data_IF_094006533190
#
_entry.id   IF_094006533190
#
_cell.length_a   1.000
_cell.length_b   1.000
_cell.length_c   1.000
_cell.angle_alpha   90.00
_cell.angle_beta   90.00
_cell.angle_gamma   90.00
#
_symmetry.space_group_name_H-M   'P 1'
#
loop_
_entity.id
_entity.type
_entity.pdbx_description
1 polymer ?
#
# COMPACT_ATOMS: atom_id res chain seq x y z
N UNK A 1 -58.63 -34.65 18.08
CA UNK A 1 -59.49 -35.28 19.27
C UNK A 1 -58.32 -37.22 18.31
N UNK A 2 -57.35 -37.71 19.35
CA UNK A 2 -57.48 -37.97 20.75
C UNK A 2 -55.79 -37.95 20.58
N UNK A 3 -55.70 -37.82 21.75
CA UNK A 3 -53.81 -38.45 22.30
C UNK A 3 -53.49 -39.71 23.09
N UNK A 4 -52.38 -39.71 22.91
CA UNK A 4 -51.59 -40.05 24.19
C UNK A 4 -50.14 -41.08 24.06
N UNK A 5 -49.08 -40.83 24.57
CA UNK A 5 -48.77 -41.10 25.40
C UNK A 5 -47.71 -41.75 25.26
N UNK A 6 -46.14 -42.16 26.05
CA UNK A 6 -45.14 -41.66 26.35
C UNK A 6 -43.71 -41.59 26.11
N UNK A 7 -42.79 -40.89 26.67
CA UNK A 7 -41.26 -40.98 26.81
C UNK A 7 -40.74 -41.73 27.88
N UNK A 8 -39.46 -42.19 28.29
CA UNK A 8 -38.22 -41.46 27.30
C UNK A 8 -37.06 -42.06 27.62
N UNK A 9 -36.26 -41.69 26.82
CA UNK A 9 -34.73 -41.67 27.46
C UNK A 9 -33.38 -40.66 26.78
N UNK A 10 -32.58 -40.21 27.98
CA UNK A 10 -31.51 -39.49 28.07
C UNK A 10 -30.44 -39.49 26.85
N UNK A 11 -30.27 -38.41 26.54
CA UNK A 11 -29.00 -37.66 26.01
C UNK A 11 -28.48 -36.21 26.02
N UNK A 12 -27.39 -36.44 27.04
CA UNK A 12 -26.63 -35.35 27.84
C UNK A 12 -26.09 -34.69 26.24
N UNK A 13 -26.86 -32.80 26.70
CA UNK A 13 -26.14 -31.31 25.70
C UNK A 13 -25.59 -30.54 26.90
N UNK A 14 -24.10 -30.74 26.65
CA UNK A 14 -23.15 -30.01 26.98
C UNK A 14 -23.05 -28.66 25.97
N UNK A 15 -23.20 -27.82 26.87
CA UNK A 15 -22.19 -26.26 26.50
C UNK A 15 -22.94 -25.32 27.31
N UNK A 16 -21.68 -24.97 28.84
CA UNK A 16 -22.16 -23.65 29.40
C UNK A 16 -22.09 -22.68 28.84
N UNK A 17 -22.55 -21.52 30.13
CA UNK A 17 -23.03 -20.16 30.03
C UNK A 17 -21.36 -19.80 30.39
N UNK A 18 -21.37 -18.59 29.26
CA UNK A 18 -20.32 -17.66 30.11
C UNK A 18 -20.57 -16.11 29.55
N UNK A 19 -21.12 -15.51 30.55
CA UNK A 19 -21.52 -14.38 30.67
C UNK A 19 -20.93 -13.58 31.80
N UNK A 20 -19.74 -13.04 31.56
CA UNK A 20 -18.90 -12.20 32.57
C UNK A 20 -18.26 -11.05 32.23
N UNK A 21 -18.93 -9.84 32.37
CA UNK A 21 -18.34 -8.31 32.41
C UNK A 21 -17.30 -8.13 32.74
N UNK A 22 -15.99 -7.92 32.18
CA UNK A 22 -14.78 -7.14 33.16
C UNK A 22 -14.98 -5.42 33.06
N UNK A 23 -15.21 -4.95 34.32
CA UNK A 23 -14.82 -3.78 34.72
C UNK A 23 -13.52 -3.52 34.21
N UNK A 24 -13.18 -2.47 33.48
CA UNK A 24 -11.57 -2.17 33.35
C UNK A 24 -11.50 -0.77 34.28
N UNK A 25 -10.77 -0.92 34.84
CA UNK A 25 -10.70 0.63 35.92
C UNK A 25 -9.88 1.51 35.41
N UNK A 26 -9.52 2.36 34.89
CA UNK A 26 -9.07 3.37 34.32
C UNK A 26 -8.61 4.43 35.18
N UNK A 27 -7.59 4.26 35.97
CA UNK A 27 -6.69 5.18 36.34
C UNK A 27 -6.39 6.61 35.91
N UNK A 28 -7.18 7.69 35.46
CA UNK A 28 -6.94 8.39 34.54
C UNK A 28 -5.83 9.46 35.13
N UNK A 29 -4.65 8.85 35.01
CA UNK A 29 -3.31 10.02 35.38
C UNK A 29 -3.66 11.17 33.98
N UNK A 30 -3.57 12.85 34.14
CA UNK A 30 -4.03 13.55 33.19
C UNK A 30 -2.20 13.72 32.85
N UNK A 31 -1.75 12.75 31.74
CA UNK A 31 -0.54 13.60 31.00
C UNK A 31 -1.34 14.63 30.28
N UNK A 32 0.18 15.64 30.62
CA UNK A 32 -0.07 16.60 29.29
C UNK A 32 -0.31 16.34 28.22
N UNK A 33 -1.55 17.42 27.81
CA UNK A 33 -1.59 16.74 26.25
C UNK A 33 -0.55 17.50 25.69
N UNK A 34 -0.20 16.49 25.06
CA UNK A 34 1.26 16.58 23.88
C UNK A 34 0.50 17.69 23.21
N UNK A 35 1.19 19.25 22.42
CA UNK A 35 0.11 19.60 21.67
C UNK A 35 0.17 18.75 20.37
N UNK A 36 -0.84 18.35 19.45
CA UNK A 36 -0.69 17.99 18.23
C UNK A 36 0.52 18.62 17.32
N UNK A 37 0.75 17.36 16.74
CA UNK A 37 2.53 17.80 15.78
C UNK A 37 2.17 18.70 14.95
N UNK A 38 2.44 19.21 14.30
CA UNK A 38 2.45 20.47 13.52
C UNK A 38 2.52 19.55 11.72
N UNK A 39 1.64 18.99 11.27
CA UNK A 39 1.65 18.63 10.30
C UNK A 39 1.73 19.52 8.61
N UNK A 40 1.31 20.77 8.67
CA UNK A 40 1.49 21.62 8.02
C UNK A 40 3.14 22.45 6.91
N UNK A 41 3.82 21.37 7.85
CA UNK A 41 5.32 22.00 7.70
C UNK A 41 6.36 20.71 7.36
N UNK A 42 7.01 20.66 6.40
CA UNK A 42 8.19 19.21 6.42
C UNK A 42 8.42 19.03 7.83
N UNK A 43 8.45 17.40 7.19
CA UNK A 43 8.83 16.69 8.87
C UNK A 43 10.14 17.28 9.57
N UNK A 44 10.49 17.17 10.75
CA UNK A 44 11.73 17.66 10.72
C UNK A 44 12.68 16.67 11.36
N UNK A 45 12.33 15.20 11.16
CA UNK A 45 13.05 14.37 10.88
C UNK A 45 13.46 13.16 9.75
N UNK A 46 13.26 14.15 8.53
CA UNK A 46 13.45 13.38 7.85
C UNK A 46 14.53 13.23 6.58
N UNK A 47 15.69 14.32 7.30
CA UNK A 47 16.85 14.29 7.09
C UNK A 47 17.19 12.87 7.88
N UNK A 48 17.38 12.90 9.64
CA UNK A 48 17.37 11.62 10.05
C UNK A 48 16.91 10.46 9.87
N UNK A 49 15.70 10.40 9.62
CA UNK A 49 15.40 8.95 8.85
C UNK A 49 15.97 8.63 7.52
N UNK A 50 16.37 9.64 6.70
CA UNK A 50 17.45 8.96 5.25
C UNK A 50 18.42 9.14 5.57
N UNK A 51 19.29 9.01 6.73
CA UNK A 51 20.62 9.12 7.12
C UNK A 51 20.45 7.72 8.07
N UNK A 52 19.32 7.13 8.73
CA UNK A 52 19.58 6.00 9.36
C UNK A 52 19.15 5.28 8.48
N UNK A 53 18.32 5.38 7.44
CA UNK A 53 17.32 3.91 6.09
C UNK A 53 19.14 3.94 5.49
N UNK A 54 20.01 5.23 5.27
CA UNK A 54 21.01 4.71 4.28
C UNK A 54 22.20 3.82 4.75
N UNK A 55 21.91 3.35 6.08
CA UNK A 55 22.85 3.00 6.43
C UNK A 55 22.82 1.38 6.63
N UNK A 56 20.93 1.29 6.60
CA UNK A 56 20.97 -0.15 6.89
C UNK A 56 21.04 -1.51 5.61
N UNK A 57 21.80 -2.20 5.66
CA UNK A 57 21.91 -3.32 4.25
C UNK A 57 20.52 -3.50 3.62
N UNK A 58 19.65 -3.86 4.82
CA UNK A 58 18.44 -4.49 4.48
C UNK A 58 17.09 -3.60 3.44
N UNK A 59 17.44 -2.00 3.88
CA UNK A 59 16.67 -1.28 3.09
C UNK A 59 17.54 -1.07 1.56
N UNK A 60 19.09 -0.23 2.45
CA UNK A 60 19.30 -0.22 0.49
C UNK A 60 19.50 -1.33 -0.36
N UNK A 61 19.65 -2.82 0.29
CA UNK A 61 19.61 -3.69 -0.99
C UNK A 61 18.31 -4.28 -1.38
N UNK A 62 17.29 -3.77 -0.56
CA UNK A 62 15.78 -3.57 -0.97
C UNK A 62 15.85 -2.65 -2.38
N UNK A 63 16.16 -1.65 -1.50
CA UNK A 63 15.98 -0.31 -2.56
C UNK A 63 16.97 -0.50 -3.99
N UNK A 64 18.32 -0.80 -3.72
CA UNK A 64 18.73 -1.04 -5.07
C UNK A 64 18.01 -2.65 -6.10
N UNK A 65 17.47 -3.44 -5.54
CA UNK A 65 16.79 -4.75 -5.91
C UNK A 65 15.41 -3.51 -6.99
N UNK A 66 14.76 -2.70 -6.36
CA UNK A 66 13.36 -2.10 -7.47
C UNK A 66 14.00 -1.30 -8.42
N UNK A 67 14.97 -0.50 -8.23
CA UNK A 67 16.03 0.43 -9.10
C UNK A 67 16.05 -0.79 -10.40
N UNK A 68 17.00 -1.71 -9.81
CA UNK A 68 17.07 -2.58 -11.01
C UNK A 68 16.15 -3.26 -11.67
N UNK A 69 15.17 -3.83 -11.24
CA UNK A 69 14.01 -4.46 -11.44
C UNK A 69 12.85 -2.74 -12.84
N UNK A 70 13.18 -1.96 -11.84
CA UNK A 70 12.46 -0.64 -12.91
C UNK A 70 13.07 -0.38 -14.01
N UNK A 71 14.45 -0.98 -13.98
CA UNK A 71 15.20 -0.70 -15.11
C UNK A 71 15.27 -1.58 -16.18
N UNK A 72 14.37 -2.52 -15.92
CA UNK A 72 14.31 -3.42 -17.21
C UNK A 72 13.02 -3.76 -17.74
N UNK A 73 11.80 -2.70 -17.08
CA UNK A 73 10.59 -2.36 -17.64
C UNK A 73 11.07 -2.39 -19.03
N UNK A 74 10.10 -3.05 -20.21
CA UNK A 74 10.39 -2.97 -21.27
C UNK A 74 9.70 -1.39 -21.44
N UNK A 75 8.44 -0.75 -21.73
CA UNK A 75 7.62 0.43 -21.94
C UNK A 75 8.52 1.15 -21.61
N UNK A 76 9.30 2.11 -22.64
CA UNK A 76 10.07 3.23 -22.33
C UNK A 76 9.41 4.09 -21.56
N UNK A 77 8.06 4.34 -21.66
CA UNK A 77 7.75 5.41 -20.70
C UNK A 77 8.04 5.18 -19.26
N UNK A 78 7.47 3.68 -18.81
CA UNK A 78 6.91 3.62 -17.56
C UNK A 78 8.32 3.61 -16.84
N UNK A 79 9.41 2.95 -17.81
CA UNK A 79 10.61 2.56 -17.20
C UNK A 79 10.98 3.90 -16.74
N UNK A 80 11.11 4.59 -17.60
CA UNK A 80 11.86 6.26 -17.31
C UNK A 80 10.89 7.16 -16.16
N UNK A 81 9.79 6.87 -16.36
CA UNK A 81 9.01 8.00 -14.94
C UNK A 81 8.85 7.11 -13.56
N UNK A 82 9.13 5.64 -13.86
CA UNK A 82 9.04 5.20 -12.61
C UNK A 82 10.79 5.26 -11.81
N UNK A 83 11.52 4.88 -12.91
CA UNK A 83 13.08 5.61 -12.47
C UNK A 83 13.00 6.49 -11.83
N UNK A 84 12.54 7.61 -12.25
CA UNK A 84 12.50 9.56 -11.65
C UNK A 84 11.59 9.06 -10.48
N UNK A 85 10.49 9.07 -10.66
CA UNK A 85 9.81 8.67 -9.20
C UNK A 85 10.33 8.15 -8.29
N UNK A 86 11.04 6.67 -8.25
CA UNK A 86 11.81 6.03 -6.73
C UNK A 86 13.43 6.81 -6.79
N UNK A 87 13.53 6.78 -7.90
CA UNK A 87 15.20 6.90 -8.12
C UNK A 87 16.14 8.71 -8.09
N UNK A 88 14.93 9.21 -8.46
CA UNK A 88 16.13 10.87 -8.80
C UNK A 88 15.03 11.58 -7.33
N UNK A 89 16.42 11.95 -6.52
CA UNK A 89 16.00 12.70 -5.85
C UNK A 89 15.68 14.21 -5.94
N UNK A 90 15.56 14.69 -6.85
CA UNK A 90 15.12 15.75 -7.60
C UNK A 90 13.81 15.65 -8.67
N UNK A 91 13.01 15.11 -8.38
CA UNK A 91 11.64 14.35 -8.75
C UNK A 91 10.92 15.19 -8.69
N UNK A 92 10.44 16.30 -9.21
CA UNK A 92 9.18 17.03 -9.47
C UNK A 92 7.81 15.98 -9.27
N UNK A 93 7.17 17.12 -8.18
CA UNK A 93 5.62 16.73 -7.80
C UNK A 93 4.96 16.56 -8.90
N UNK A 94 4.64 16.47 -10.19
CA UNK A 94 3.98 16.87 -11.47
C UNK A 94 2.37 17.55 -10.95
N UNK A 95 1.61 16.47 -10.44
CA UNK A 95 0.86 16.80 -10.10
C UNK A 95 0.17 18.10 -9.21
N UNK A 96 1.08 18.55 -8.46
CA UNK A 96 1.33 19.66 -7.33
C UNK A 96 2.45 21.15 -8.14
N UNK A 97 2.94 20.47 -9.36
CA UNK A 97 3.54 22.01 -10.40
C UNK A 97 2.75 22.85 -10.49
N UNK A 98 3.14 24.13 -10.02
CA UNK A 98 2.33 25.73 -10.48
C UNK A 98 1.10 25.60 -9.23
N UNK A 99 0.91 24.98 -8.39
CA UNK A 99 -0.41 24.63 -7.96
C UNK A 99 -0.67 25.97 -6.70
N UNK A 100 -1.05 27.13 -6.53
CA UNK A 100 -1.56 28.22 -5.88
C UNK A 100 -2.54 27.41 -4.93
N UNK A 101 -2.27 28.70 -3.78
CA UNK A 101 -3.65 28.29 -2.93
C UNK A 101 -4.80 28.50 -3.06
N UNK A 102 -5.18 29.05 -3.77
CA UNK A 102 -6.93 29.14 -5.04
C UNK A 102 -7.34 27.85 -5.26
N UNK A 103 -5.82 27.48 -6.35
CA UNK A 103 -6.03 25.71 -6.84
C UNK A 103 -6.35 24.70 -6.15
N UNK A 104 -5.74 24.53 -4.99
CA UNK A 104 -5.70 23.83 -3.83
C UNK A 104 -7.18 23.77 -2.96
N UNK A 105 -7.62 24.83 -2.73
CA UNK A 105 -8.62 25.28 -2.50
C UNK A 105 -9.90 24.41 -3.27
N UNK A 106 -9.51 24.95 -4.52
CA UNK A 106 -10.73 24.68 -5.72
C UNK A 106 -10.95 22.83 -6.39
N UNK A 107 -9.59 21.75 -5.45
CA UNK A 107 -9.22 20.88 -5.96
C UNK A 107 -10.44 20.33 -4.27
N UNK A 108 -10.01 20.87 -3.35
CA UNK A 108 -10.87 20.45 -2.22
C UNK A 108 -12.11 20.40 -1.82
N UNK A 109 -12.81 21.88 -2.47
CA UNK A 109 -14.23 22.29 -3.27
C UNK A 109 -14.52 21.63 -3.74
N UNK A 110 -14.04 20.57 -5.31
CA UNK A 110 -14.54 19.47 -5.84
C UNK A 110 -14.29 18.13 -5.72
N UNK A 111 -13.93 18.15 -4.68
CA UNK A 111 -13.05 16.26 -3.68
C UNK A 111 -14.84 16.16 -3.07
N UNK A 112 -14.53 17.70 -1.97
CA UNK A 112 -16.15 17.52 -1.46
C UNK A 112 -17.49 17.71 -1.69
N UNK A 113 -17.37 18.20 -2.98
CA UNK A 113 -19.03 18.43 -4.09
C UNK A 113 -19.27 16.64 -4.69
N UNK A 114 -18.08 16.13 -4.67
CA UNK A 114 -18.35 14.82 -5.58
C UNK A 114 -18.10 13.65 -4.47
N UNK A 115 -18.29 13.85 -2.89
CA UNK A 115 -18.31 13.10 -1.99
C UNK A 115 -17.12 12.16 -1.74
N UNK A 116 -15.69 12.51 -2.16
CA UNK A 116 -14.49 12.12 -2.60
C UNK A 116 -14.14 11.96 -1.13
N UNK A 117 -14.34 13.31 -0.36
CA UNK A 117 -13.85 13.43 1.02
C UNK A 117 -14.67 13.39 1.98
N UNK A 118 -14.52 13.52 3.63
CA UNK A 118 -15.32 13.54 4.44
C UNK A 118 -14.92 15.06 4.91
N UNK A 119 -15.88 15.88 4.92
CA UNK A 119 -16.28 17.56 5.34
C UNK A 119 -15.91 17.71 6.66
N UNK A 120 -16.23 16.54 7.63
CA UNK A 120 -16.09 16.17 8.87
C UNK A 120 -14.13 16.53 8.85
N UNK A 121 -13.43 15.73 7.96
CA UNK A 121 -12.51 15.07 8.62
C UNK A 121 -11.62 16.85 8.41
N UNK A 122 -12.19 17.75 7.91
CA UNK A 122 -11.68 19.68 8.23
C UNK A 122 -11.54 19.69 9.47
N UNK A 123 -12.28 19.50 10.49
CA UNK A 123 -11.98 19.70 11.36
C UNK A 123 -11.30 18.29 12.63
N UNK A 124 -11.30 17.07 12.34
CA UNK A 124 -10.48 15.70 12.83
C UNK A 124 -9.40 15.75 12.46
N UNK A 125 -8.67 16.31 11.07
CA UNK A 125 -7.40 15.66 10.74
C UNK A 125 -6.74 17.17 11.33
N UNK A 126 -5.19 16.96 11.48
CA UNK A 126 -4.29 17.80 11.84
C UNK A 126 -4.10 18.25 10.82
N UNK A 127 -4.07 19.90 10.67
CA UNK A 127 -4.36 20.99 9.49
C UNK A 127 -5.27 20.66 8.65
N UNK A 128 -6.25 19.80 8.99
CA UNK A 128 -7.38 20.34 7.93
C UNK A 128 -6.90 19.18 6.68
N UNK A 129 -8.30 19.07 5.91
CA UNK A 129 -8.33 18.59 4.56
C UNK A 129 -7.57 19.03 3.81
N UNK A 130 -6.94 20.06 3.72
CA UNK A 130 -5.19 20.87 3.19
C UNK A 130 -4.59 19.84 3.36
N UNK A 131 -3.74 19.73 4.86
CA UNK A 131 -2.80 19.18 4.91
C UNK A 131 -2.94 18.01 4.96
N UNK A 132 -3.89 17.09 4.98
CA UNK A 132 -4.19 15.61 4.38
C UNK A 132 -4.18 15.22 2.65
N UNK A 133 -4.81 16.15 1.71
CA UNK A 133 -4.60 16.00 0.46
C UNK A 133 -3.40 16.36 0.00
N UNK A 134 -2.76 17.60 0.41
CA UNK A 134 -1.24 18.46 0.24
C UNK A 134 -0.46 18.23 1.36
N UNK A 135 0.17 17.09 1.90
CA UNK A 135 0.84 17.35 3.28
C UNK A 135 2.01 18.44 2.51
N UNK A 136 2.65 18.63 3.33
CA UNK A 136 3.67 19.62 3.19
C UNK A 136 4.81 19.46 2.54
N UNK A 137 5.25 19.94 1.55
CA UNK A 137 6.42 19.53 0.19
C UNK A 137 7.27 20.81 0.36
N UNK A 138 8.99 20.52 0.10
CA UNK A 138 9.74 21.42 -0.22
C UNK A 138 9.42 22.23 -1.59
N UNK A 139 9.80 23.43 -1.66
CA UNK A 139 9.70 24.23 -3.10
C UNK A 139 7.82 23.84 -2.90
N UNK A 140 6.97 23.54 -2.69
CA UNK A 140 5.41 23.92 -3.32
C UNK A 140 4.84 24.99 -3.81
N UNK A 141 4.08 25.05 -4.47
CA UNK A 141 3.70 26.04 -5.43
C UNK A 141 4.59 26.61 -6.46
N UNK A 142 6.09 26.02 -6.37
CA UNK A 142 6.60 25.89 -7.59
C UNK A 142 6.62 25.53 -8.90
N UNK A 143 7.12 25.49 -9.78
CA UNK A 143 6.93 24.73 -11.24
C UNK A 143 7.62 23.07 -11.25
N UNK A 144 8.36 22.90 -9.96
CA UNK A 144 9.03 21.54 -9.65
C UNK A 144 8.72 21.78 -7.54
N UNK A 145 8.07 21.21 -6.59
CA UNK A 145 7.67 20.88 -5.75
C UNK A 145 8.52 19.50 -5.81
N UNK A 146 9.07 19.56 -4.51
CA UNK A 146 9.86 18.18 -4.45
C UNK A 146 9.52 16.83 -3.56
N UNK A 147 10.10 15.89 -3.58
CA UNK A 147 10.01 15.19 -2.29
C UNK A 147 10.33 15.25 -1.04
N UNK A 148 9.83 15.24 0.08
CA UNK A 148 10.33 16.09 1.54
C UNK A 148 11.55 14.66 1.75
N UNK A 149 11.24 13.49 1.63
CA UNK A 149 12.42 12.53 1.91
C UNK A 149 12.67 11.45 0.86
N UNK A 150 13.75 11.20 0.30
CA UNK A 150 13.88 10.07 -0.86
C UNK A 150 13.54 8.66 -0.72
N UNK A 151 12.57 8.21 -1.80
CA UNK A 151 12.01 6.96 -1.41
C UNK A 151 12.82 5.91 -0.30
N UNK A 152 13.87 5.27 -0.64
CA UNK A 152 14.11 4.80 -0.01
C UNK A 152 14.39 5.08 1.93
N UNK A 153 13.92 6.41 2.16
CA UNK A 153 13.74 6.70 3.85
C UNK A 153 12.19 6.36 4.26
N UNK A 154 10.94 6.37 3.65
CA UNK A 154 9.69 6.57 3.72
C UNK A 154 9.61 5.18 4.64
N UNK A 155 8.56 5.11 5.49
CA UNK A 155 7.68 3.77 6.17
C UNK A 155 6.93 3.68 5.17
N UNK A 156 6.85 2.12 5.45
CA UNK A 156 6.25 1.18 4.32
C UNK A 156 4.67 1.12 4.57
N UNK A 157 4.27 1.69 6.46
CA UNK A 157 3.03 1.89 6.71
C UNK A 157 2.81 2.63 8.00
N UNK A 158 1.80 2.61 8.45
CA UNK A 158 1.49 4.16 9.58
C UNK A 158 2.10 3.54 10.69
N UNK A 159 2.78 4.04 11.38
CA UNK A 159 3.08 4.06 12.64
C UNK A 159 2.65 2.76 14.09
N UNK A 160 3.57 2.08 13.80
CA UNK A 160 3.45 0.60 15.08
C UNK A 160 2.14 0.18 14.40
N UNK A 161 2.17 -0.05 12.80
CA UNK A 161 1.56 -0.60 11.15
C UNK A 161 2.96 -1.51 11.30
N UNK A 162 2.98 -2.38 9.80
CA UNK A 162 3.42 -3.15 9.28
C UNK A 162 5.02 -2.12 8.61
N UNK A 163 5.91 -2.65 8.62
CA UNK A 163 7.20 -1.65 8.04
C UNK A 163 7.36 -0.69 8.34
N UNK A 164 6.95 0.19 9.26
CA UNK A 164 6.69 1.70 9.95
C UNK A 164 8.06 2.15 10.29
N UNK A 165 8.76 1.67 10.22
CA UNK A 165 9.89 2.21 10.46
C UNK A 165 11.31 3.17 9.03
N UNK A 166 12.24 4.16 9.36
CA UNK A 166 12.73 4.49 8.21
C UNK A 166 12.94 3.28 7.17
N UNK A 167 12.56 3.41 6.03
CA UNK A 167 13.25 2.94 4.96
C UNK A 167 12.48 1.25 5.05
N UNK A 168 11.05 1.22 5.28
CA UNK A 168 10.44 0.11 5.55
C UNK A 168 9.72 0.05 4.01
N UNK A 169 9.46 1.27 3.10
CA UNK A 169 8.97 0.99 2.11
C UNK A 169 9.56 0.54 1.12
N UNK A 170 10.97 0.59 0.70
CA UNK A 170 11.50 -0.34 -0.39
C UNK A 170 11.92 -1.74 0.27
N UNK A 171 11.60 -2.21 0.98
CA UNK A 171 11.34 -3.25 2.47
C UNK A 171 10.15 -3.86 1.73
N UNK A 172 9.12 -3.23 2.12
CA UNK A 172 7.21 -3.67 1.60
C UNK A 172 7.33 -4.14 0.16
N UNK A 173 7.76 -2.85 -0.52
CA UNK A 173 7.94 -3.07 -2.40
C UNK A 173 8.59 -4.15 -2.54
N UNK A 174 9.85 -4.36 -2.24
CA UNK A 174 10.55 -5.53 -2.76
C UNK A 174 9.65 -6.73 -2.37
N UNK A 175 9.43 -6.71 -1.52
CA UNK A 175 8.23 -8.23 -0.74
C UNK A 175 7.07 -8.04 -1.76
N UNK A 176 6.45 -6.96 -2.03
CA UNK A 176 5.26 -7.00 -2.90
C UNK A 176 5.73 -7.15 -4.19
N UNK A 177 7.09 -6.74 -5.01
CA UNK A 177 7.00 -7.01 -6.08
C UNK A 177 7.33 -8.69 -6.65
N UNK A 178 8.08 -8.91 -5.49
CA UNK A 178 8.37 -10.57 -5.67
C UNK A 178 7.20 -11.42 -5.73
N UNK A 179 6.57 -11.14 -4.87
CA UNK A 179 4.96 -11.57 -4.63
C UNK A 179 4.09 -11.63 -5.99
N UNK A 180 3.93 -10.30 -6.28
CA UNK A 180 3.46 -9.92 -7.71
C UNK A 180 3.92 -10.81 -8.72
N UNK A 181 5.23 -10.72 -9.18
CA UNK A 181 5.78 -11.85 -10.15
C UNK A 181 6.00 -12.98 -9.97
N UNK A 182 5.98 -13.51 -8.74
CA UNK A 182 5.92 -15.11 -8.57
C UNK A 182 4.41 -15.54 -9.09
N UNK A 183 3.29 -14.75 -8.37
CA UNK A 183 2.22 -15.18 -8.39
C UNK A 183 1.35 -14.75 -10.02
N UNK A 184 2.21 -14.11 -11.15
CA UNK A 184 1.92 -13.98 -12.26
C UNK A 184 2.91 -14.83 -13.48
N UNK A 185 3.97 -15.23 -12.24
CA UNK A 185 4.23 -16.45 -13.05
C UNK A 185 3.60 -18.51 -12.79
N UNK A 186 2.80 -18.24 -11.67
CA UNK A 186 2.23 -19.25 -11.10
C UNK A 186 1.05 -19.19 -12.08
N UNK A 187 0.68 -17.93 -12.52
CA UNK A 187 -0.51 -17.98 -13.65
C UNK A 187 -0.01 -18.24 -14.87
N UNK A 188 0.97 -18.31 -15.52
CA UNK A 188 1.35 -18.84 -16.56
C UNK A 188 1.80 -19.89 -16.54
N UNK A 189 2.26 -20.74 -15.30
CA UNK A 189 2.46 -22.38 -15.72
C UNK A 189 1.58 -22.84 -15.79
N UNK A 190 0.63 -22.91 -14.91
CA UNK A 190 -0.69 -23.55 -14.65
C UNK A 190 -1.64 -23.59 -16.05
N UNK A 191 -1.85 -21.70 -16.71
CA UNK A 191 -3.25 -21.57 -17.14
C UNK A 191 -2.66 -21.27 -19.08
N UNK A 192 -1.47 -21.05 -19.28
CA UNK A 192 -0.97 -20.50 -20.49
C UNK A 192 -0.16 -21.87 -21.22
N UNK A 193 0.30 -22.48 -20.29
CA UNK A 193 1.10 -23.64 -21.14
C UNK A 193 0.58 -24.70 -21.64
N UNK A 194 0.52 -25.34 -22.78
CA UNK A 194 -0.01 -26.12 -23.83
C UNK A 194 0.70 -27.20 -24.41
N UNK A 195 0.35 -28.43 -24.49
CA UNK A 195 0.46 -29.72 -24.76
C UNK A 195 0.11 -29.92 -26.37
N UNK A 196 1.27 -30.79 -26.93
CA UNK A 196 1.53 -30.64 -28.53
C UNK A 196 0.30 -30.83 -29.22
N UNK A 197 -0.93 -30.77 -28.52
CA UNK A 197 -2.52 -30.67 -29.34
C UNK A 197 -2.82 -29.20 -29.04
N UNK A 198 -2.30 -28.09 -28.38
CA UNK A 198 -2.54 -27.17 -28.19
C UNK A 198 -3.82 -26.80 -26.85
N UNK A 199 -3.67 -27.89 -25.89
CA UNK A 199 -4.77 -28.05 -25.09
C UNK A 199 -3.74 -27.59 -23.30
N UNK A 200 -4.52 -26.65 -22.54
CA UNK A 200 -3.60 -26.16 -21.64
C UNK A 200 -3.19 -27.16 -20.57
N UNK A 201 -2.07 -27.75 -19.89
CA UNK A 201 -1.00 -28.27 -19.01
C UNK A 201 -0.36 -27.99 -18.30
N UNK A 202 -0.34 -28.19 -16.59
CA UNK A 202 0.61 -27.60 -16.13
C UNK A 202 1.80 -28.01 -16.09
N UNK A 203 2.33 -26.68 -16.56
CA UNK A 203 4.33 -26.84 -16.41
C UNK A 203 4.55 -27.78 -15.73
N UNK A 204 5.23 -28.86 -16.54
CA UNK A 204 5.45 -30.03 -15.08
C UNK A 204 7.44 -29.07 -15.12
N UNK A 205 7.70 -28.67 -14.12
CA UNK A 205 9.49 -28.87 -13.87
C UNK A 205 10.07 -29.73 -13.67
N UNK A 206 11.24 -29.52 -15.29
CA UNK A 206 11.68 -30.60 -15.08
C UNK A 206 12.59 -30.82 -14.27
N UNK A 207 12.73 -32.00 -13.42
CA UNK A 207 13.29 -32.39 -12.04
C UNK A 207 14.81 -31.51 -12.51
N UNK A 208 15.56 -31.13 -11.68
CA UNK A 208 16.69 -30.24 -12.29
C UNK A 208 17.09 -28.90 -12.72
N UNK A 209 16.18 -28.14 -12.88
CA UNK A 209 16.46 -26.80 -13.53
C UNK A 209 15.87 -25.88 -12.02
N UNK A 210 16.98 -25.01 -11.71
CA UNK A 210 16.97 -23.98 -10.44
C UNK A 210 15.56 -23.60 -10.15
N UNK A 211 14.99 -23.61 -9.45
CA UNK A 211 14.04 -22.45 -8.88
C UNK A 211 14.02 -21.44 -9.26
N UNK A 212 12.64 -21.07 -10.17
CA UNK A 212 12.71 -19.35 -10.38
C UNK A 212 13.49 -18.17 -9.88
N UNK A 213 14.96 -18.37 -9.64
CA UNK A 213 15.68 -17.04 -10.10
C UNK A 213 16.34 -17.06 -12.08
N UNK A 214 15.61 -15.62 -11.94
CA UNK A 214 16.26 -15.20 -13.53
C UNK A 214 16.37 -15.43 -14.45
N UNK A 215 15.59 -16.57 -15.13
CA UNK A 215 15.35 -16.63 -16.63
C UNK A 215 14.16 -15.80 -17.24
N UNK A 216 14.84 -14.99 -17.64
CA UNK A 216 14.25 -14.23 -18.59
C UNK A 216 14.37 -14.79 -20.28
N UNK A 217 13.34 -16.06 -20.05
CA UNK A 217 12.85 -16.44 -20.96
C UNK A 217 12.15 -15.63 -22.15
N UNK A 218 12.44 -15.44 -23.11
CA UNK A 218 12.32 -14.24 -24.22
C UNK A 218 11.09 -13.93 -24.46
N UNK A 219 9.94 -14.68 -24.26
CA UNK A 219 8.15 -14.94 -25.12
C UNK A 219 7.36 -13.96 -23.58
N UNK A 220 7.92 -13.25 -22.54
CA UNK A 220 6.88 -13.30 -21.70
C UNK A 220 6.02 -11.70 -21.71
N UNK A 221 5.91 -11.26 -22.82
CA UNK A 221 4.27 -10.82 -23.50
C UNK A 221 3.18 -11.33 -23.79
N UNK A 222 3.50 -12.48 -24.62
CA UNK A 222 2.95 -13.23 -25.33
C UNK A 222 3.16 -15.05 -24.45
N UNK A 223 2.20 -15.26 -24.56
CA UNK A 223 2.12 -16.24 -23.87
C UNK A 223 2.26 -17.77 -24.72
N UNK A 224 2.61 -19.16 -24.69
CA UNK A 224 2.84 -19.97 -25.81
C UNK A 224 1.75 -20.17 -26.83
N UNK A 225 0.86 -19.29 -27.18
CA UNK A 225 -0.23 -18.84 -27.74
C UNK A 225 0.09 -17.89 -28.67
N UNK A 226 0.69 -16.72 -27.79
CA UNK A 226 0.56 -15.46 -28.25
C UNK A 226 -0.65 -15.04 -28.00
N UNK A 227 -1.68 -15.94 -27.09
CA UNK A 227 -3.49 -15.02 -26.69
C UNK A 227 -3.11 -14.96 -25.22
N UNK A 228 -2.64 -15.43 -24.54
CA UNK A 228 -2.38 -15.25 -23.39
C UNK A 228 -1.80 -14.28 -22.64
N UNK A 229 -1.86 -13.41 -22.55
CA UNK A 229 -1.29 -11.99 -21.87
C UNK A 229 -1.39 -11.88 -20.28
N UNK A 230 -0.16 -11.58 -19.42
CA UNK A 230 -0.39 -10.76 -18.56
C UNK A 230 1.18 -10.19 -18.58
N UNK A 231 0.83 -8.57 -18.47
CA UNK A 231 1.51 -7.50 -18.57
C UNK A 231 2.79 -7.28 -17.53
N UNK A 232 4.18 -7.52 -17.81
CA UNK A 232 5.00 -7.81 -17.59
C UNK A 232 5.40 -6.24 -16.55
N UNK A 233 5.21 -5.42 -17.48
CA UNK A 233 5.50 -4.46 -17.13
C UNK A 233 4.48 -3.68 -15.65
N UNK A 234 3.53 -3.91 -16.07
CA UNK A 234 2.23 -3.47 -15.32
C UNK A 234 2.52 -4.16 -13.41
N UNK A 235 2.78 -5.58 -13.58
CA UNK A 235 3.06 -6.52 -12.59
C UNK A 235 4.42 -5.99 -12.32
N UNK A 236 5.61 -5.90 -12.81
CA UNK A 236 6.41 -5.11 -11.99
C UNK A 236 6.89 -3.52 -11.13
N UNK A 237 5.96 -3.08 -11.92
CA UNK A 237 6.07 -1.28 -11.41
C UNK A 237 4.96 -0.78 -10.79
N UNK A 238 3.94 -1.58 -10.79
CA UNK A 238 2.35 -1.14 -10.02
C UNK A 238 2.57 -0.98 -8.25
N UNK A 239 3.51 -2.75 -7.56
CA UNK A 239 4.19 -2.46 -6.60
C UNK A 239 4.78 -0.54 -6.54
N UNK A 240 5.65 -0.65 -7.12
CA UNK A 240 6.79 0.56 -7.15
C UNK A 240 5.91 2.13 -6.96
N UNK A 241 4.79 2.33 -7.53
CA UNK A 241 3.83 3.12 -8.20
C UNK A 241 2.70 3.12 -6.71
N UNK A 242 2.22 1.98 -6.60
CA UNK A 242 1.21 2.35 -5.36
C UNK A 242 1.10 3.21 -4.03
N UNK A 243 2.63 2.45 -3.90
CA UNK A 243 2.64 3.47 -2.11
C UNK A 243 3.64 4.88 -2.75
N UNK A 244 4.07 5.04 -3.90
CA UNK A 244 5.02 5.71 -3.97
C UNK A 244 5.20 7.07 -3.17
N UNK A 245 3.78 8.09 -2.59
CA UNK A 245 3.09 8.81 -2.11
C UNK A 245 3.42 8.55 -0.73
N UNK A 246 3.78 7.66 -0.10
CA UNK A 246 4.12 7.61 1.31
C UNK A 246 5.04 8.50 1.71
N UNK A 247 6.37 8.59 0.52
CA UNK A 247 7.38 9.67 0.62
C UNK A 247 7.02 10.90 0.60
N UNK A 248 5.98 11.29 0.69
CA UNK A 248 5.25 12.57 1.31
C UNK A 248 4.08 12.42 2.34
N UNK A 249 3.63 11.36 2.87
CA UNK A 249 2.38 11.36 3.76
C UNK A 249 2.90 11.08 5.01
N UNK A 250 4.19 10.05 4.74
CA UNK A 250 4.19 9.86 6.24
C UNK A 250 5.63 10.29 6.95
N UNK A 251 5.86 11.05 6.53
CA UNK A 251 6.89 12.15 6.80
C UNK A 251 7.13 12.28 8.82
N UNK A 252 8.34 12.25 9.00
CA UNK A 252 8.31 12.19 10.54
C UNK A 252 8.51 13.20 11.24
N UNK A 253 8.03 13.12 12.40
CA UNK A 253 8.17 13.82 13.74
C UNK A 253 9.17 13.69 14.65
N UNK A 254 9.42 14.94 14.94
CA UNK A 254 10.91 15.06 15.85
C UNK A 254 10.85 14.15 16.48
N UNK A 255 10.20 12.92 17.01
CA UNK A 255 10.28 12.34 18.60
C UNK A 255 10.00 10.18 17.52
N UNK A 256 10.38 10.53 16.34
CA UNK A 256 10.50 9.30 15.69
C UNK A 256 9.35 8.66 15.15
N UNK A 257 7.91 9.42 15.88
CA UNK A 257 6.55 8.55 14.70
C UNK A 257 6.38 9.28 13.66
N UNK A 258 5.63 9.05 12.95
CA UNK A 258 5.31 9.87 11.42
C UNK A 258 4.09 10.72 11.54
N UNK A 259 3.53 11.75 10.77
CA UNK A 259 2.74 12.09 10.38
C UNK A 259 1.60 10.81 9.95
N UNK A 260 0.48 11.62 10.42
CA UNK A 260 -1.21 11.00 10.28
C UNK A 260 -1.38 10.83 8.81
N UNK A 261 -1.87 9.64 8.31
CA UNK A 261 -2.47 9.30 7.02
C UNK A 261 -3.92 9.84 6.92
N UNK A 262 -4.18 10.85 6.03
CA UNK A 262 -5.89 11.15 5.68
C UNK A 262 -6.46 10.15 4.67
N UNK A 263 -7.31 9.08 5.29
CA UNK A 263 -8.30 8.32 4.68
C UNK A 263 -9.39 8.95 3.72
N UNK A 264 -8.97 9.06 2.16
CA UNK A 264 -10.43 9.51 1.61
C UNK A 264 -10.49 8.48 0.31
N UNK A 265 -11.09 9.37 -0.85
CA UNK A 265 -11.52 8.59 -1.88
C UNK A 265 -12.98 7.98 -1.73
N UNK A 266 -13.59 8.28 -0.95
CA UNK A 266 -15.42 8.34 -0.82
C UNK A 266 -15.58 8.88 1.16
N UNK A 267 -16.92 9.41 1.22
CA UNK A 267 -17.57 9.91 2.27
C UNK A 267 -17.76 9.17 3.21
N UNK A 268 -17.43 7.88 3.23
CA UNK A 268 -17.66 6.75 4.45
C UNK A 268 -19.68 6.60 4.12
N UNK A 269 -20.34 6.61 3.09
CA UNK A 269 -21.32 6.98 3.24
C UNK A 269 -22.66 6.45 2.08
N UNK A 270 -22.14 6.32 0.61
CA UNK A 270 -21.88 6.20 -0.43
C UNK A 270 -21.07 5.69 -1.32
N UNK A 271 -21.44 4.49 -2.10
CA UNK A 271 -20.47 4.49 -3.37
C UNK A 271 -20.56 5.82 -4.51
N UNK A 272 -19.31 4.73 -5.61
CA UNK A 272 -19.88 5.88 -6.80
C UNK A 272 -21.21 6.10 -7.69
N UNK A 273 -22.07 5.03 -6.91
CA UNK A 273 -23.48 5.21 -7.71
C UNK A 273 -24.22 5.56 -7.05
N UNK A 274 -24.56 6.14 -5.28
CA UNK A 274 -25.55 6.61 -4.58
C UNK A 274 -26.09 5.28 -3.80
N UNK A 275 -25.51 4.27 -3.89
CA UNK A 275 -25.88 3.42 -2.72
C UNK A 275 -24.54 3.10 -1.30
N UNK A 276 -25.45 2.46 -0.19
CA UNK A 276 -24.32 2.60 0.72
C UNK A 276 -23.33 1.51 0.54
N UNK A 277 -21.94 2.76 0.78
CA UNK A 277 -20.87 2.47 0.53
C UNK A 277 -19.72 2.69 1.20
N UNK A 278 -18.00 2.17 1.73
CA UNK A 278 -17.16 2.97 1.85
C UNK A 278 -16.19 2.95 0.98
N UNK A 279 -15.52 3.75 0.53
CA UNK A 279 -14.25 3.40 -0.70
C UNK A 279 -13.36 4.69 0.04
N UNK A 280 -12.86 4.99 1.26
CA UNK A 280 -12.01 5.93 1.86
C UNK A 280 -10.78 4.74 1.91
N UNK A 281 -9.79 4.91 1.93
CA UNK A 281 -8.64 4.37 1.20
C UNK A 281 -7.88 5.56 1.97
N UNK A 282 -5.95 4.59 1.82
CA UNK A 282 -4.78 5.94 2.60
C UNK A 282 -4.39 6.54 1.59
N UNK A 283 -4.52 7.86 1.98
CA UNK A 283 -3.97 9.13 1.11
C UNK A 283 -3.02 8.73 0.50
N UNK A 284 -2.09 7.97 0.84
CA UNK A 284 -0.53 8.23 -0.58
C UNK A 284 -1.36 7.19 -1.75
N UNK A 285 -2.44 5.80 -1.74
CA UNK A 285 -2.73 5.67 -2.63
C UNK A 285 -3.34 6.69 -3.91
N UNK A 286 -3.86 7.21 -3.35
CA UNK A 286 -5.04 8.65 -4.15
C UNK A 286 -4.07 9.78 -4.67
N UNK A 287 -3.00 9.75 -3.58
CA UNK A 287 -2.02 11.07 -4.56
C UNK A 287 -0.74 10.21 -5.34
N UNK A 288 -0.76 9.04 -5.47
CA UNK A 288 0.69 7.86 -6.29
C UNK A 288 -0.55 8.05 -7.57
N UNK A 289 -1.83 7.61 -7.41
CA UNK A 289 -2.67 7.89 -8.82
C UNK A 289 -2.44 8.89 -9.28
N UNK A 290 -2.55 10.11 -8.64
CA UNK A 290 -3.14 11.43 -9.35
C UNK A 290 -1.54 12.21 -10.35
N UNK A 291 0.02 11.62 -9.40
CA UNK A 291 0.74 11.45 -9.72
C UNK A 291 1.32 10.67 -11.15
N UNK A 292 0.66 9.25 -11.22
CA UNK A 292 0.57 8.87 -12.38
C UNK A 292 -0.20 8.92 -13.45
N UNK A 293 -1.63 9.51 -13.05
CA UNK A 293 -2.05 10.51 -14.18
C UNK A 293 -1.69 11.32 -14.82
N UNK A 294 -0.76 11.88 -13.76
CA UNK A 294 -0.34 13.42 -14.62
C UNK A 294 1.06 13.20 -15.23
N UNK A 295 1.76 12.26 -14.50
CA UNK A 295 2.52 11.89 -15.63
C UNK A 295 2.04 11.21 -17.39
N UNK A 296 1.30 10.56 -17.11
CA UNK A 296 0.50 10.57 -18.30
C UNK A 296 0.73 8.92 -18.69
N UNK A 297 0.89 7.71 -17.70
CA UNK A 297 1.13 6.76 -17.54
C UNK A 297 -0.32 6.06 -18.16
N UNK A 298 0.15 4.95 -18.92
CA UNK A 298 -1.40 4.13 -19.60
C UNK A 298 -2.50 3.54 -18.23
N UNK A 299 -3.67 3.50 -18.89
CA UNK A 299 -4.94 3.60 -18.39
C UNK A 299 -4.79 2.11 -17.88
N UNK A 300 -4.44 0.95 -18.42
CA UNK A 300 -4.37 -0.35 -18.15
C UNK A 300 -3.37 -0.59 -16.78
N UNK A 301 -2.28 -0.01 -16.74
CA UNK A 301 -1.17 0.35 -15.78
C UNK A 301 -1.98 1.33 -14.12
N UNK A 302 -2.57 2.20 -14.72
CA UNK A 302 -3.12 3.34 -13.25
C UNK A 302 -3.86 2.58 -12.82
N UNK A 303 -5.05 1.71 -13.75
CA UNK A 303 -5.91 1.05 -12.93
C UNK A 303 -5.32 0.05 -12.27
N UNK A 304 -4.26 -1.21 -12.31
CA UNK A 304 -3.61 -2.19 -12.09
C UNK A 304 -3.25 -1.53 -10.61
N UNK A 305 -2.66 -0.34 -10.62
CA UNK A 305 -1.90 0.46 -9.16
C UNK A 305 -3.27 0.66 -8.90
N UNK A 306 -4.03 1.38 -9.45
CA UNK A 306 -5.54 1.73 -8.13
C UNK A 306 -6.03 0.61 -7.88
N UNK A 307 -5.84 -0.92 -8.24
CA UNK A 307 -6.29 -2.04 -7.60
C UNK A 307 -5.36 -2.88 -5.99
N UNK A 308 -4.45 -2.02 -6.13
CA UNK A 308 -3.65 -2.76 -4.53
C UNK A 308 -4.58 -2.46 -3.38
N UNK A 309 -5.19 -1.99 -3.24
CA UNK A 309 -6.32 -1.92 -1.73
C UNK A 309 -7.41 -2.83 -2.11
N UNK A 310 -8.18 -2.73 -3.64
CA UNK A 310 -9.01 -4.07 -3.54
C UNK A 310 -9.09 -4.53 -4.90
N UNK A 311 -9.24 -5.26 -5.29
CA UNK A 311 -9.31 -5.63 -6.44
C UNK A 311 -11.17 -5.21 -6.94
N UNK A 312 -10.96 -4.70 -8.40
CA UNK A 312 -12.68 -4.27 -9.14
C UNK A 312 -13.45 -5.31 -9.14
N UNK A 313 -13.78 -6.71 -7.76
CA UNK A 313 -14.29 -7.63 -8.32
C UNK A 313 -14.72 -8.10 -7.16
N UNK A 314 -15.91 -8.47 -6.96
CA UNK A 314 -17.42 -8.85 -5.76
C UNK A 314 -18.08 -7.62 -5.42
N UNK A 315 -18.25 -6.47 -6.60
CA UNK A 315 -18.74 -5.62 -5.87
C UNK A 315 -18.04 -4.41 -5.67
N UNK A 316 -17.11 -4.65 -5.74
CA UNK A 316 -15.69 -3.61 -5.35
C UNK A 316 -15.55 -2.67 -5.98
N UNK A 317 -15.69 -2.54 -7.59
CA UNK A 317 -15.47 -1.66 -8.70
C UNK A 317 -15.73 -0.34 -8.14
N UNK A 318 -17.00 0.18 -7.44
CA UNK A 318 -17.02 1.24 -7.25
C UNK A 318 -15.98 1.86 -6.29
N UNK A 319 -15.02 1.49 -5.71
CA UNK A 319 -13.56 1.30 -4.83
C UNK A 319 -12.76 2.31 -5.72
N UNK A 320 -12.71 1.23 -6.63
CA UNK A 320 -11.03 1.74 -7.70
C UNK A 320 -11.64 2.91 -8.15
N UNK A 321 -13.31 3.17 -8.89
CA UNK A 321 -13.74 4.24 -9.32
C UNK A 321 -13.77 5.77 -8.72
N UNK A 322 -14.12 5.41 -7.75
CA UNK A 322 -13.84 6.83 -6.98
C UNK A 322 -12.54 6.98 -6.59
N UNK A 323 -11.49 6.00 -6.17
CA UNK A 323 -9.90 6.13 -6.40
C UNK A 323 -9.69 7.10 -7.51
N UNK A 324 -9.79 6.36 -9.00
CA UNK A 324 -9.36 7.29 -10.09
C UNK A 324 -10.04 8.58 -10.11
N UNK A 325 -11.26 8.83 -9.95
CA UNK A 325 -12.03 10.16 -9.76
C UNK A 325 -11.32 10.56 -8.80
N UNK A 326 -10.97 10.96 -7.69
CA UNK A 326 -10.52 11.36 -6.78
C UNK A 326 -9.04 11.65 -6.91
N UNK A 327 -8.32 10.89 -7.61
CA UNK A 327 -6.70 11.36 -8.12
C UNK A 327 -6.82 12.13 -9.43
N UNK A 328 -7.95 11.71 -10.74
CA UNK A 328 -8.16 12.95 -11.36
C UNK A 328 -8.36 14.44 -11.36
N UNK A 329 -9.16 14.42 -10.13
CA UNK A 329 -9.55 15.79 -9.60
C UNK A 329 -8.45 16.20 -8.72
N UNK A 330 -7.53 15.63 -8.62
CA UNK A 330 -6.69 16.51 -8.03
C UNK A 330 -5.09 16.57 -9.31
N UNK A 331 -5.31 15.45 -9.98
CA UNK A 331 -4.09 16.43 -11.36
C UNK A 331 -5.00 17.38 -12.17
N UNK A 332 -6.19 17.64 -12.06
CA UNK A 332 -7.26 18.32 -12.95
C UNK A 332 -6.70 17.78 -13.95
N UNK A 333 -7.34 16.50 -14.63
CA UNK A 333 -7.70 16.12 -15.68
C UNK A 333 -8.99 16.03 -15.46
N UNK A 334 -9.41 15.31 -17.38
CA UNK A 334 -10.84 14.42 -17.28
C UNK A 334 -10.09 13.26 -17.22
N UNK A 335 -10.86 12.18 -16.28
CA UNK A 335 -10.74 10.75 -16.26
C UNK A 335 -11.09 9.85 -17.06
N UNK A 336 -12.42 10.71 -18.32
CA UNK A 336 -12.51 9.68 -19.01
C UNK A 336 -12.02 10.14 -20.67
N UNK A 337 -12.15 11.79 -20.96
CA UNK A 337 -11.34 12.14 -22.03
C UNK A 337 -9.79 11.41 -21.94
N UNK A 338 -9.21 11.11 -20.72
CA UNK A 338 -7.89 10.56 -20.95
C UNK A 338 -7.84 8.71 -20.89
N UNK A 339 -9.28 8.28 -21.17
CA UNK A 339 -9.27 6.73 -20.85
C UNK A 339 -9.19 5.99 -19.55
N UNK A 340 -9.22 6.84 -18.25
CA UNK A 340 -8.71 6.16 -16.94
C UNK A 340 -9.87 5.30 -17.10
N UNK A 341 -11.51 6.18 -17.04
CA UNK A 341 -13.05 6.12 -16.65
C UNK A 341 -13.69 5.79 -18.39
N UNK A 342 -14.93 5.24 -17.99
CA UNK A 342 -15.46 5.30 -19.08
C UNK A 342 -16.86 5.86 -18.17
N UNK A 343 -17.99 6.21 -19.13
CA UNK A 343 -19.55 6.09 -19.07
C UNK A 343 -20.17 5.07 -19.24
N UNK A 344 -21.04 4.32 -18.13
CA UNK A 344 -21.98 3.86 -19.11
C UNK A 344 -23.45 4.04 -19.05
N UNK A 345 -23.73 3.22 -20.42
CA UNK A 345 -25.48 4.05 -20.70
C UNK A 345 -26.41 4.76 -19.77
N UNK A 346 -25.85 4.14 -18.15
CA UNK A 346 -26.75 4.77 -17.40
C UNK A 346 -26.39 5.95 -16.50
N UNK A 347 -25.42 6.30 -17.19
CA UNK A 347 -24.51 7.97 -17.05
C UNK A 347 -23.53 7.62 -15.67
N UNK A 348 -23.11 6.36 -15.48
CA UNK A 348 -22.23 5.71 -14.26
C UNK A 348 -20.89 6.15 -14.69
N UNK A 349 -19.95 5.93 -13.99
CA UNK A 349 -18.48 6.31 -14.06
C UNK A 349 -17.96 4.49 -13.90
N UNK A 350 -17.33 3.88 -14.54
CA UNK A 350 -17.26 2.61 -14.98
C UNK A 350 -15.74 2.40 -15.45
N UNK A 351 -14.83 1.07 -14.68
CA UNK A 351 -14.07 0.78 -15.50
C UNK A 351 -14.20 0.75 -17.30
N UNK A 352 -12.86 1.12 -17.74
CA UNK A 352 -13.01 0.97 -19.63
C UNK A 352 -12.72 -0.57 -19.73
N UNK A 353 -12.83 -0.67 -21.27
CA UNK A 353 -12.71 -2.36 -21.37
C UNK A 353 -11.72 -1.59 -22.52
N UNK A 354 -10.24 -1.76 -21.62
CA UNK A 354 -8.95 -2.09 -22.68
C UNK A 354 -9.02 -3.09 -22.98
N UNK A 355 -7.74 -3.19 -23.62
CA UNK A 355 -6.97 -4.25 -24.69
C UNK A 355 -8.21 -5.11 -25.63
N UNK A 356 -8.41 -6.10 -25.82
CA UNK A 356 -9.28 -6.65 -27.09
C UNK A 356 -10.61 -6.72 -26.10
N UNK A 357 -10.97 -6.43 -24.74
CA UNK A 357 -11.85 -6.35 -23.67
C UNK A 357 -13.48 -5.56 -24.54
N UNK A 358 -12.97 -4.85 -25.66
CA UNK A 358 -13.83 -3.74 -26.23
C UNK A 358 -14.74 -4.78 -26.91
N UNK A 359 -14.15 -5.40 -27.82
CA UNK A 359 -15.13 -6.36 -28.39
C UNK A 359 -16.01 -6.25 -28.07
N UNK A 360 -16.28 -7.42 -26.91
CA UNK A 360 -17.21 -7.58 -25.60
C UNK A 360 -17.50 -7.07 -24.80
N UNK A 361 -17.63 -5.57 -24.63
CA UNK A 361 -17.36 -4.38 -23.07
C UNK A 361 -18.38 -5.17 -22.29
N UNK A 362 -18.31 -5.07 -21.42
CA UNK A 362 -19.03 -6.29 -20.23
C UNK A 362 -19.69 -5.06 -19.31
N UNK A 363 -19.62 -3.59 -19.46
CA UNK A 363 -20.13 -2.30 -19.10
C UNK A 363 -21.71 -2.55 -19.80
N UNK A 364 -22.06 -2.87 -20.75
CA UNK A 364 -23.06 -2.84 -21.27
C UNK A 364 -23.97 -4.17 -21.59
N UNK A 365 -23.39 -5.14 -21.25
CA UNK A 365 -24.10 -6.39 -21.04
C UNK A 365 -25.11 -6.25 -20.40
N UNK A 366 -26.21 -7.12 -20.84
CA UNK A 366 -27.62 -7.55 -20.30
C UNK A 366 -27.99 -7.64 -18.65
N UNK A 367 -26.36 -8.29 -18.07
CA UNK A 367 -26.06 -8.15 -16.54
C UNK A 367 -24.27 -7.44 -16.44
N UNK A 368 -24.61 -6.11 -15.98
CA UNK A 368 -22.95 -5.19 -16.20
C UNK A 368 -22.01 -5.95 -15.23
N UNK A 369 -20.64 -6.23 -15.83
CA UNK A 369 -20.16 -6.72 -15.29
C UNK A 369 -18.90 -5.95 -15.58
N UNK A 370 -17.76 -5.94 -14.69
CA UNK A 370 -16.63 -5.49 -14.89
C UNK A 370 -15.50 -5.94 -15.55
N UNK A 371 -15.16 -5.11 -16.22
CA UNK A 371 -14.06 -5.14 -17.51
C UNK A 371 -12.73 -5.71 -16.38
N UNK A 372 -12.50 -6.48 -16.19
CA UNK A 372 -11.14 -7.06 -15.19
C UNK A 372 -10.17 -7.09 -16.63
N UNK A 373 -8.99 -7.16 -15.78
CA UNK A 373 -7.86 -7.22 -16.04
C UNK A 373 -6.75 -8.57 -14.96
N UNK A 374 -6.62 -8.95 -15.48
CA UNK A 374 -6.00 -10.12 -14.64
C UNK A 374 -5.02 -9.19 -13.45
N UNK A 375 -3.99 -8.58 -14.16
CA UNK A 375 -3.04 -7.70 -13.60
C UNK A 375 -3.93 -6.82 -11.90
N UNK A 376 -5.02 -6.97 -12.55
CA UNK A 376 -5.57 -5.81 -11.15
C UNK A 376 -5.98 -6.97 -9.53
N UNK A 377 -6.05 -8.08 -10.26
CA UNK A 377 -6.49 -9.07 -8.97
C UNK A 377 -4.84 -9.39 -8.61
N UNK A 378 -3.59 -9.88 -9.11
CA UNK A 378 -2.78 -10.10 -8.97
C UNK A 378 -2.32 -8.71 -8.32
N UNK A 379 -1.82 -7.87 -8.70
CA UNK A 379 -1.15 -6.32 -7.87
C UNK A 379 -2.30 -6.22 -6.38
N UNK A 380 -3.71 -6.40 -5.93
CA UNK A 380 -3.75 -6.48 -5.14
C UNK A 380 -3.88 -7.42 -3.53
N UNK A 381 -3.61 -8.59 -4.74
CA UNK A 381 -3.16 -9.93 -3.69
C UNK A 381 -1.39 -9.85 -3.55
N UNK A 382 -0.72 -9.14 -4.04
CA UNK A 382 0.83 -8.72 -4.30
C UNK A 382 1.04 -8.22 -2.68
N UNK A 383 -0.39 -7.10 -2.66
CA UNK A 383 0.02 -6.02 -1.76
C UNK A 383 -0.83 -6.93 0.10
N UNK A 384 -0.80 -8.19 -0.02
CA UNK A 384 -1.43 -8.60 1.06
C UNK A 384 -0.85 -9.13 2.04
N UNK A 385 0.73 -9.11 2.29
CA UNK A 385 1.51 -9.42 2.72
C UNK A 385 1.03 -8.62 4.74
N UNK A 386 0.46 -7.54 4.85
CA UNK A 386 -0.09 -7.25 5.65
C UNK A 386 -0.79 -8.35 7.19
N UNK A 387 -1.37 -9.39 6.14
CA UNK A 387 -1.80 -11.07 7.05
C UNK A 387 -0.33 -11.51 8.03
N UNK A 388 0.49 -11.03 7.88
CA UNK A 388 1.25 -11.88 8.22
C UNK A 388 2.67 -10.35 9.19
N UNK A 389 3.13 -9.34 8.28
CA UNK A 389 3.72 -8.52 8.53
C UNK A 389 2.91 -7.20 9.99
N UNK A 390 1.41 -7.19 10.09
CA UNK A 390 0.96 -6.53 10.92
C UNK A 390 0.63 -7.16 12.13
N UNK A 391 0.84 -8.63 12.31
CA UNK A 391 1.00 -9.16 13.67
C UNK A 391 2.18 -9.65 14.21
N UNK A 392 3.09 -9.35 13.24
CA UNK A 392 5.03 -9.51 13.19
C UNK A 392 4.94 -7.92 14.33
N UNK A 393 4.39 -6.84 13.06
CA UNK A 393 4.94 -5.55 13.72
C UNK A 393 4.54 -5.27 15.43
N UNK A 394 3.40 -5.90 15.50
CA UNK A 394 2.66 -5.26 16.44
C UNK A 394 3.46 -6.48 18.10
N UNK A 395 3.81 -7.25 17.70
CA UNK A 395 4.33 -8.59 18.77
C UNK A 395 5.60 -7.85 18.95
N UNK A 396 6.45 -7.52 17.96
CA UNK A 396 7.83 -7.25 18.09
C UNK A 396 7.93 -5.76 19.01
N UNK A 397 6.52 -5.13 18.46
CA UNK A 397 6.86 -3.73 19.72
C UNK A 397 6.64 -3.90 20.76
N UNK A 398 6.02 -5.02 21.25
CA UNK A 398 5.25 -5.53 23.05
C UNK A 398 7.10 -6.21 23.11
N UNK A 399 8.09 -6.62 22.54
CA UNK A 399 9.34 -7.58 22.98
C UNK A 399 10.52 -7.10 22.68
N UNK A 400 10.26 -4.79 21.93
CA UNK A 400 11.60 -4.57 22.11
C UNK A 400 11.06 -3.38 23.02
N UNK A 401 9.61 -3.54 23.43
CA UNK A 401 9.69 -2.35 24.62
C UNK A 401 10.15 -2.83 25.76
N UNK A 402 9.84 -4.70 26.27
CA UNK A 402 10.30 -5.38 27.44
C UNK A 402 12.17 -5.26 27.26
N UNK A 403 12.70 -5.57 26.23
CA UNK A 403 14.05 -5.85 25.88
C UNK A 403 14.49 -4.42 26.22
N UNK A 404 14.04 -2.55 25.89
CA UNK A 404 14.91 -1.84 25.58
C UNK A 404 15.40 -1.13 26.98
N UNK A 405 15.21 -1.89 28.34
CA UNK A 405 16.41 -1.19 29.65
C UNK A 405 17.34 -2.21 29.56
N UNK A 406 17.67 -3.41 28.98
CA UNK A 406 18.74 -4.06 28.72
C UNK A 406 19.40 -3.59 27.92
N UNK A 407 19.36 -2.83 27.01
CA UNK A 407 20.20 -1.99 25.96
C UNK A 407 20.44 -0.06 26.35
N UNK A 408 20.01 -0.26 27.93
CA UNK A 408 19.35 1.79 28.22
C UNK A 408 18.57 2.38 27.38
N UNK A 409 17.75 2.08 27.06
CA UNK A 409 16.50 2.57 26.89
C UNK A 409 15.29 2.23 27.98
N UNK A 410 14.28 3.57 27.46
CA UNK A 410 13.16 3.42 28.28
C UNK A 410 12.29 4.00 27.22
N UNK A 411 11.43 3.02 26.95
CA UNK A 411 10.05 2.99 26.22
C UNK A 411 8.80 4.11 26.56
N UNK A 412 9.01 4.64 27.97
CA UNK A 412 8.28 6.05 28.40
C UNK A 412 9.19 7.02 27.81
N UNK A 413 10.63 7.69 27.46
CA UNK A 413 10.93 8.07 26.63
C UNK A 413 11.15 8.13 25.30
N UNK A 414 9.73 8.41 24.57
CA UNK A 414 9.33 8.00 23.71
C UNK A 414 10.53 8.76 22.16
N UNK A 415 10.85 9.54 22.57
CA UNK A 415 11.53 10.48 21.53
C UNK A 415 12.87 9.75 21.11
N UNK A 416 13.55 8.79 22.44
CA UNK A 416 15.05 8.62 22.14
C UNK A 416 14.66 6.84 21.49
N UNK A 417 13.63 6.45 22.89
CA UNK A 417 13.30 4.83 22.61
C UNK A 417 13.01 4.81 20.83
N UNK A 418 11.97 5.93 19.94
CA UNK A 418 11.39 5.37 18.84
C UNK A 418 12.89 6.07 17.48
N UNK A 419 13.73 6.89 18.03
CA UNK A 419 15.22 7.68 16.96
C UNK A 419 15.93 6.80 17.30
N UNK A 420 16.33 6.08 18.48
CA UNK A 420 18.09 5.60 18.79
C UNK A 420 17.16 3.96 19.33
N UNK A 421 16.37 3.45 19.23
CA UNK A 421 16.04 2.11 19.46
C UNK A 421 14.84 1.56 18.67
N UNK A 422 13.93 1.74 19.21
CA UNK A 422 13.04 1.14 17.77
C UNK A 422 12.75 1.23 16.76
N UNK A 423 13.20 2.26 16.05
CA UNK A 423 13.68 2.77 14.32
C UNK A 423 14.60 2.14 13.39
N UNK A 424 15.74 2.40 14.50
CA UNK A 424 17.31 1.58 14.40
C UNK A 424 17.29 -0.09 14.27
N UNK A 425 16.36 -0.77 15.03
CA UNK A 425 16.24 -2.05 15.53
C UNK A 425 15.28 -2.32 14.02
N UNK A 426 14.03 -1.76 13.67
CA UNK A 426 13.24 -2.19 12.54
C UNK A 426 13.89 -2.08 11.88
N UNK A 427 14.50 -1.10 10.93
CA UNK A 427 15.53 -0.76 9.78
C UNK A 427 16.50 -1.45 9.47
N UNK A 428 16.95 -2.18 10.60
CA UNK A 428 18.43 -2.73 10.46
C UNK A 428 17.85 -4.40 10.44
N UNK A 429 16.50 -4.62 10.61
CA UNK A 429 16.56 -6.25 11.22
C UNK A 429 14.55 -6.77 10.50
N UNK A 430 13.36 -5.75 10.36
CA UNK A 430 12.72 -5.69 10.47
C UNK A 430 11.59 -6.23 11.31
N UNK A 431 10.20 -6.37 11.54
CA UNK A 431 9.88 -6.73 12.54
C UNK A 431 9.18 -8.14 12.61
N UNK A 432 9.31 -8.82 11.00
CA UNK A 432 9.03 -10.10 10.48
C UNK A 432 10.33 -10.93 10.51
N UNK A 433 11.15 -10.79 10.18
CA UNK A 433 12.38 -11.66 10.76
C UNK A 433 12.39 -11.68 12.35
N UNK A 434 12.45 -10.30 13.14
CA UNK A 434 12.49 -10.64 14.86
C UNK A 434 11.36 -11.40 15.49
N UNK A 435 10.12 -11.54 14.54
CA UNK A 435 8.98 -12.05 15.11
C UNK A 435 9.19 -13.59 14.78
N UNK A 436 10.14 -13.80 13.43
CA UNK A 436 10.14 -15.44 13.44
C UNK A 436 11.46 -16.05 14.26
N UNK A 437 12.32 -15.04 14.43
CA UNK A 437 13.68 -15.29 15.00
C UNK A 437 13.41 -15.63 16.84
N UNK A 438 12.35 -14.52 17.24
CA UNK A 438 11.85 -14.90 18.46
C UNK A 438 10.72 -16.40 18.31
N UNK A 439 10.19 -16.55 17.82
CA UNK A 439 8.67 -17.74 17.57
C UNK A 439 9.70 -18.94 17.35
N UNK A 440 10.87 -19.29 17.36
CA UNK A 440 11.87 -20.26 16.68
C UNK A 440 12.89 -20.23 18.12
N UNK A 441 13.15 -19.53 18.39
CA UNK A 441 14.47 -19.26 19.46
C UNK A 441 14.35 -18.53 20.67
N UNK A 442 13.09 -17.87 20.90
CA UNK A 442 12.36 -17.21 22.27
C UNK A 442 13.02 -16.00 22.26
N UNK A 443 13.15 -15.21 23.54
CA UNK A 443 13.61 -13.79 23.87
C UNK A 443 15.33 -13.99 23.60
N UNK A 444 16.11 -15.62 24.07
CA UNK A 444 17.31 -15.18 23.75
C UNK A 444 17.53 -15.58 22.68
N UNK A 445 16.92 -15.94 21.35
CA UNK A 445 17.21 -15.50 19.97
C UNK A 445 17.01 -14.49 19.73
N UNK A 446 16.18 -13.64 19.92
CA UNK A 446 16.14 -11.91 20.01
C UNK A 446 16.92 -10.86 20.48
N UNK A 447 17.08 -11.42 21.42
CA UNK A 447 18.84 -10.51 22.59
C UNK A 447 19.73 -11.29 21.50
N UNK A 448 20.24 -12.02 20.77
CA UNK A 448 21.26 -12.38 19.99
C UNK A 448 21.35 -11.54 18.84
N UNK A 449 19.83 -11.08 18.29
CA UNK A 449 19.92 -10.20 17.06
C UNK A 449 20.17 -8.45 17.68
N UNK A 450 19.82 -8.67 18.49
CA UNK A 450 19.94 -6.90 19.31
C UNK A 450 21.42 -6.98 19.54
N UNK A 451 21.83 -8.19 20.13
CA UNK A 451 23.33 -7.47 20.26
C UNK A 451 24.45 -7.58 19.78
N UNK A 452 24.04 -8.30 17.90
CA UNK A 452 24.66 -7.83 17.32
C UNK A 452 24.96 -6.20 16.68
N UNK A 453 23.61 -6.01 16.86
CA UNK A 453 23.16 -3.97 16.97
C UNK A 453 23.64 -2.98 17.26
N UNK A 454 24.05 -3.97 18.85
CA UNK A 454 24.75 -2.79 20.09
C UNK A 454 26.37 -3.07 19.85
N UNK A 455 26.97 -4.40 19.28
CA UNK A 455 28.09 -4.57 18.96
C UNK A 455 28.54 -3.60 17.52
N UNK A 456 27.74 -3.39 16.82
CA UNK A 456 27.99 -2.46 15.82
C UNK A 456 27.98 -1.36 15.92
N UNK A 457 27.47 -0.56 17.21
CA UNK A 457 27.20 0.66 17.58
C UNK A 457 25.99 1.41 17.07
N UNK A 458 24.88 0.45 16.52
CA UNK A 458 23.65 1.02 15.81
C UNK A 458 22.60 1.33 17.03
N UNK A 459 22.44 0.60 18.19
CA UNK A 459 22.09 0.65 19.40
C UNK A 459 22.68 0.91 20.76
#
# INVERSE_FOLDING_TARGET
>A
MTACIQTPHAGRRWRSALAAAGMAWACALAAPAAAAADQTVPGPWNSEAAALAARSPLVMSSYAFLLERAGELRDAQLRRETLDAIGNPQACIRHRAGLSEADKKRIIDRLLQQGLVDAADEARFPGGLRAGIFPPVPDDGTDCPHLPMPFYAAPGSAFGSHHSQPGGLPVHEAFNHLSDVSLAGHYRDVYDTLDARGLPVLRQSKAGRRAHEGRDDDDGDTGASGAFRIDRDAIAAAPMWHDWAKTMVFQWLADGSEFKELNFGGAGKVDAWGQPGDSRTGGHHIIGLAEAMKRGLAADFVITQASAHSAPTLGNEYKVVNWLRAAAVIAQIDPVARGYLVTDAQGRLRLPALRRLSEADFNNASSPRVNLLVEYVLHNLSDADYGFTVPAASQVDVLLQQLAPEYAYNPADVARYNTRFRNPVLSYLSAERLYIVFSNGGLKALRGELDKLRRLSII
#
